data_IF_872782097463
#
_entry.id   IF_872782097463
#
_cell.length_a   1.000
_cell.length_b   1.000
_cell.length_c   1.000
_cell.angle_alpha   90.00
_cell.angle_beta   90.00
_cell.angle_gamma   90.00
#
_symmetry.space_group_name_H-M   'P 1'
#
loop_
_entity.id
_entity.type
_entity.pdbx_description
1 polymer ?
#
# COMPACT_ATOMS: atom_id res chain seq x y z
N UNK A 1 22.75 -15.48 -6.03
CA UNK A 1 23.59 -14.80 -5.19
C UNK A 1 22.80 -14.27 -4.19
N UNK A 2 23.38 -13.92 -2.93
CA UNK A 2 22.70 -13.17 -2.18
C UNK A 2 21.93 -11.95 -3.10
N UNK A 3 20.65 -11.30 -2.87
CA UNK A 3 20.45 -10.24 -2.75
C UNK A 3 21.09 -9.00 -2.84
N UNK A 4 21.18 -7.84 -3.46
CA UNK A 4 21.71 -6.53 -2.92
C UNK A 4 21.61 -5.84 -1.68
N UNK A 5 21.93 -6.02 -0.35
CA UNK A 5 21.21 -4.87 0.78
C UNK A 5 21.46 -4.13 0.30
N UNK A 6 20.49 -2.98 0.80
CA UNK A 6 20.23 -1.18 0.52
C UNK A 6 20.45 -0.87 1.56
N UNK A 7 19.60 -1.45 2.80
CA UNK A 7 19.69 -0.55 4.36
C UNK A 7 19.69 -2.02 5.29
N UNK A 8 19.87 -1.24 6.19
CA UNK A 8 19.60 -1.89 7.54
C UNK A 8 18.34 -0.69 8.35
N UNK A 9 16.98 -1.60 9.36
CA UNK A 9 16.06 -0.29 9.72
C UNK A 9 16.11 -1.25 11.43
N UNK A 10 15.60 -0.59 12.20
CA UNK A 10 15.63 -0.76 13.32
C UNK A 10 14.23 -1.75 13.90
N UNK A 11 13.27 -1.94 13.15
CA UNK A 11 12.26 -2.55 13.37
C UNK A 11 11.76 -3.35 12.18
N UNK A 12 11.31 -4.80 12.51
CA UNK A 12 11.36 -5.77 11.35
C UNK A 12 9.83 -5.81 11.42
N UNK A 13 8.75 -4.92 12.34
CA UNK A 13 7.15 -4.24 11.85
C UNK A 13 7.17 -3.50 10.65
N UNK A 14 8.33 -2.35 11.09
CA UNK A 14 8.19 -1.54 10.41
C UNK A 14 8.81 -1.96 9.05
N UNK A 15 9.57 -2.60 8.63
CA UNK A 15 10.21 -2.96 7.40
C UNK A 15 8.89 -3.96 6.66
N UNK A 16 8.20 -4.68 7.49
CA UNK A 16 7.33 -5.79 6.77
C UNK A 16 6.27 -4.30 6.35
N UNK A 17 5.74 -3.36 7.03
CA UNK A 17 4.78 -2.74 6.58
C UNK A 17 5.49 -1.65 5.99
N UNK A 18 6.69 -1.38 5.42
CA UNK A 18 7.15 -0.84 4.62
C UNK A 18 7.21 -1.82 3.14
N UNK A 19 7.17 -2.45 2.96
CA UNK A 19 6.79 -4.07 1.96
C UNK A 19 5.33 -4.01 1.45
N UNK A 20 4.67 -4.16 2.82
CA UNK A 20 3.34 -3.96 2.00
C UNK A 20 2.89 -2.67 1.55
N UNK A 21 2.94 -1.38 1.97
CA UNK A 21 2.95 -0.57 1.35
C UNK A 21 4.17 -0.52 -0.49
N UNK A 22 5.08 -0.72 -0.47
CA UNK A 22 5.59 -0.83 -1.35
C UNK A 22 6.35 0.24 -1.57
N UNK A 23 6.80 1.02 -1.32
CA UNK A 23 7.77 2.47 -1.20
C UNK A 23 7.21 2.91 0.36
N UNK A 24 8.43 3.92 0.25
CA UNK A 24 9.05 4.51 2.02
C UNK A 24 10.02 5.57 1.56
N UNK A 25 10.11 6.35 3.26
CA UNK A 25 11.23 7.01 3.19
C UNK A 25 11.87 6.36 4.82
N UNK A 26 13.60 6.33 4.45
CA UNK A 26 14.04 5.86 5.74
C UNK A 26 15.24 6.76 6.42
N UNK A 27 15.27 7.19 7.79
CA UNK A 27 16.02 7.89 8.32
C UNK A 27 16.96 7.64 8.05
N UNK A 28 18.45 7.67 8.38
CA UNK A 28 19.48 7.18 8.30
C UNK A 28 19.76 8.32 10.06
N UNK A 29 21.16 7.16 10.66
CA UNK A 29 21.65 7.80 11.90
C UNK A 29 22.30 9.11 11.74
N UNK A 30 22.43 9.90 10.54
CA UNK A 30 22.91 10.82 10.54
C UNK A 30 21.96 12.26 9.81
N UNK A 31 20.37 11.47 10.10
CA UNK A 31 19.74 12.40 9.62
C UNK A 31 19.13 12.57 8.41
N UNK A 32 19.57 12.00 7.82
CA UNK A 32 19.50 12.29 5.99
C UNK A 32 18.24 11.02 5.53
N UNK A 33 18.11 11.44 4.93
CA UNK A 33 16.64 10.60 3.76
C UNK A 33 16.85 9.72 2.55
N UNK A 34 16.65 8.66 3.01
CA UNK A 34 16.62 7.59 1.79
C UNK A 34 15.58 7.28 1.59
N UNK A 35 15.10 7.26 0.19
CA UNK A 35 13.61 6.66 -0.66
C UNK A 35 14.03 5.61 -1.31
N UNK A 36 12.64 4.88 -0.69
CA UNK A 36 12.56 3.62 -1.79
C UNK A 36 11.25 3.69 -2.10
N UNK A 37 11.57 2.71 -3.28
CA UNK A 37 10.61 2.40 -3.89
C UNK A 37 10.45 0.91 -4.31
N UNK A 38 8.88 0.32 -4.92
CA UNK A 38 9.47 -0.96 -5.22
C UNK A 38 10.12 -1.07 -6.45
N UNK A 39 11.11 -2.13 -6.45
CA UNK A 39 11.67 -2.97 -7.53
C UNK A 39 10.95 -3.91 -7.85
N UNK A 40 10.53 -4.84 -7.16
CA UNK A 40 9.98 -6.64 -7.43
C UNK A 40 9.40 -7.31 -6.55
N UNK A 41 9.46 -8.09 -6.94
CA UNK A 41 8.58 -9.27 -5.86
C UNK A 41 9.09 -10.83 -5.72
N UNK A 42 8.60 -11.61 -4.79
CA UNK A 42 8.85 -12.95 -5.04
C UNK A 42 8.02 -14.03 -5.98
N UNK A 43 6.59 -13.42 -6.21
CA UNK A 43 5.47 -14.09 -6.81
C UNK A 43 4.87 -14.72 -6.29
N UNK A 44 4.55 -14.48 -4.78
CA UNK A 44 4.06 -15.26 -3.82
C UNK A 44 3.16 -14.63 -3.36
N UNK A 45 1.86 -15.28 -2.79
CA UNK A 45 0.54 -14.28 -2.68
C UNK A 45 0.59 -13.50 -0.90
N UNK A 46 0.23 -12.66 -1.16
CA UNK A 46 0.27 -11.91 0.31
C UNK A 46 -0.52 -12.40 1.14
N UNK A 47 -0.46 -12.50 2.52
CA UNK A 47 -0.86 -12.85 3.21
C UNK A 47 -1.09 -12.15 4.77
N UNK A 48 -2.48 -11.49 5.20
CA UNK A 48 -2.37 -10.67 6.24
C UNK A 48 -1.81 -11.34 7.65
N UNK A 49 -0.96 -10.88 8.15
CA UNK A 49 -0.45 -11.00 9.62
C UNK A 49 -1.21 -10.64 10.49
N UNK A 50 -1.83 -9.69 10.56
CA UNK A 50 -3.27 -8.77 11.54
C UNK A 50 -4.46 -10.48 11.55
N UNK A 51 -4.78 -10.71 10.10
CA UNK A 51 -5.95 -12.26 10.22
C UNK A 51 -5.43 -12.66 10.74
N UNK A 52 -4.05 -13.48 10.52
CA UNK A 52 -3.43 -14.35 11.12
C UNK A 52 -3.37 -14.76 12.92
N UNK A 53 -3.33 -13.27 13.69
CA UNK A 53 -3.21 -13.38 15.33
C UNK A 53 -4.96 -12.79 15.32
N UNK A 54 -5.32 -12.72 14.51
CA UNK A 54 -7.08 -12.69 15.25
C UNK A 54 -7.23 -14.12 14.92
N UNK A 55 -7.01 -15.04 14.10
CA UNK A 55 -7.52 -15.90 13.77
C UNK A 55 -6.93 -17.26 14.90
N UNK A 56 -6.03 -16.50 15.59
CA UNK A 56 -5.13 -17.63 16.55
C UNK A 56 -5.77 -16.96 17.94
N UNK A 57 -6.61 -15.82 18.09
CA UNK A 57 -7.06 -15.24 19.12
C UNK A 57 -6.45 -14.25 19.78
N UNK A 58 -5.20 -13.86 19.38
CA UNK A 58 -3.97 -13.00 19.98
C UNK A 58 -4.07 -11.65 20.14
N UNK A 59 -4.76 -11.28 19.13
CA UNK A 59 -5.11 -9.62 19.02
C UNK A 59 -6.64 -9.65 18.17
N UNK A 60 -7.60 -9.07 18.49
CA UNK A 60 -8.73 -8.43 18.34
C UNK A 60 -8.70 -7.72 17.17
N UNK A 61 -9.69 -7.49 16.32
CA UNK A 61 -10.40 -6.83 15.49
C UNK A 61 -9.77 -5.66 15.20
N UNK A 62 -9.94 -4.98 16.25
CA UNK A 62 -9.87 -3.69 16.59
C UNK A 62 -8.23 -3.14 16.94
N UNK A 63 -7.73 -4.38 17.06
CA UNK A 63 -6.43 -4.11 18.10
C UNK A 63 -5.71 -4.77 16.58
N UNK A 64 -5.53 -5.17 15.38
CA UNK A 64 -4.84 -6.05 14.43
C UNK A 64 -4.53 -4.43 13.34
N UNK A 65 -3.67 -3.54 14.17
CA UNK A 65 -3.59 -2.13 13.47
C UNK A 65 -2.18 -2.22 13.32
N UNK A 66 -1.00 -1.77 13.03
CA UNK A 66 0.51 -1.76 12.74
C UNK A 66 0.87 -1.49 14.54
N UNK A 67 0.05 -0.71 14.82
CA UNK A 67 0.86 -0.14 16.33
C UNK A 67 0.58 -1.52 17.25
N UNK A 68 -0.46 -2.65 16.99
CA UNK A 68 -1.12 -3.62 18.02
C UNK A 68 -0.06 -4.84 17.38
N UNK A 69 0.31 -4.62 16.13
CA UNK A 69 0.90 -5.72 16.10
C UNK A 69 2.59 -5.47 16.54
N UNK A 70 3.04 -3.86 16.26
CA UNK A 70 4.26 -3.72 17.40
C UNK A 70 4.19 -4.03 18.72
N UNK A 71 3.21 -3.83 19.36
CA UNK A 71 2.57 -4.33 20.77
C UNK A 71 3.14 -5.25 21.13
N UNK A 72 1.93 -6.18 20.30
CA UNK A 72 2.03 -8.19 20.04
C UNK A 72 3.94 -8.52 20.07
N UNK A 73 4.21 -8.43 19.13
CA UNK A 73 5.90 -7.98 18.60
C UNK A 73 6.96 -8.06 19.87
N UNK A 74 6.50 -7.19 20.65
CA UNK A 74 7.40 -6.41 21.78
C UNK A 74 6.82 -7.32 22.90
N UNK A 75 6.01 -7.91 22.36
CA UNK A 75 5.30 -8.93 23.92
C UNK A 75 5.82 -10.26 23.36
N UNK A 76 5.94 -10.86 22.03
CA UNK A 76 6.31 -12.10 21.87
C UNK A 76 7.41 -12.51 20.72
N UNK A 77 8.39 -11.78 20.92
CA UNK A 77 9.91 -11.33 20.54
C UNK A 77 10.34 -13.02 19.58
N UNK A 78 10.34 -14.23 20.43
CA UNK A 78 10.54 -15.44 20.03
C UNK A 78 9.72 -15.82 18.92
N UNK A 79 8.54 -15.23 18.98
CA UNK A 79 7.60 -15.49 18.01
C UNK A 79 7.35 -14.55 16.85
N UNK A 80 7.94 -13.45 16.75
CA UNK A 80 7.73 -12.63 15.47
C UNK A 80 8.20 -12.79 14.28
N UNK A 81 9.47 -13.80 13.72
CA UNK A 81 10.08 -14.18 13.08
C UNK A 81 8.76 -15.54 12.55
N UNK A 82 7.71 -16.56 12.67
CA UNK A 82 7.18 -17.07 12.64
C UNK A 82 5.61 -16.51 12.09
N UNK A 83 5.52 -15.29 12.83
CA UNK A 83 4.63 -14.50 12.47
C UNK A 83 5.02 -14.21 11.03
N UNK A 84 5.75 -13.29 11.08
CA UNK A 84 6.02 -12.26 9.37
C UNK A 84 6.17 -13.25 8.52
N UNK A 85 7.06 -14.73 8.86
CA UNK A 85 6.98 -15.73 7.89
C UNK A 85 6.06 -16.08 7.23
N UNK A 86 4.27 -15.88 8.09
CA UNK A 86 3.27 -16.06 7.91
C UNK A 86 2.67 -15.42 6.52
N UNK A 87 3.27 -14.66 6.15
CA UNK A 87 3.18 -13.97 4.58
C UNK A 87 4.32 -14.26 3.86
N UNK A 88 3.79 -15.38 2.78
CA UNK A 88 5.33 -15.65 1.82
C UNK A 88 5.33 -14.72 0.80
N UNK A 89 4.95 -13.44 0.65
CA UNK A 89 5.25 -12.59 -0.28
C UNK A 89 5.99 -11.79 0.50
N UNK A 90 7.67 -11.31 -0.58
CA UNK A 90 8.21 -10.64 -0.39
C UNK A 90 8.78 -9.98 -0.85
N UNK A 91 8.70 -8.13 -0.41
CA UNK A 91 9.25 -7.01 -1.93
C UNK A 91 10.74 -6.42 -1.59
N UNK A 92 10.99 -6.40 -2.79
CA UNK A 92 12.15 -6.08 -3.01
C UNK A 92 12.60 -4.39 -3.60
N UNK A 93 13.59 -3.30 -3.05
CA UNK A 93 13.53 -2.02 -3.34
C UNK A 93 14.33 -1.72 -4.10
N UNK A 94 14.38 -0.47 -4.73
CA UNK A 94 15.36 0.29 -5.06
C UNK A 94 15.54 1.44 -4.44
N UNK A 95 16.71 1.89 -4.68
CA UNK A 95 16.84 3.63 -4.02
C UNK A 95 16.05 4.16 -5.39
N UNK A 96 15.76 5.29 -5.05
CA UNK A 96 15.42 6.54 -6.08
C UNK A 96 15.74 7.99 -5.82
N UNK A 97 15.98 8.86 -6.02
CA UNK A 97 16.40 9.84 -5.87
C UNK A 97 15.57 10.84 -4.86
N UNK A 98 16.14 11.54 -4.10
CA UNK A 98 15.10 12.54 -3.44
C UNK A 98 14.62 13.69 -3.57
N UNK A 99 13.09 13.71 -4.10
CA UNK A 99 12.28 14.85 -4.50
C UNK A 99 10.66 14.73 -3.55
N UNK A 100 10.31 15.95 -3.60
CA UNK A 100 8.69 16.10 -3.22
C UNK A 100 7.80 15.51 -3.34
N UNK A 101 8.02 15.15 -4.77
CA UNK A 101 6.63 13.88 -5.06
C UNK A 101 6.13 12.90 -5.13
N UNK A 102 5.49 11.93 -5.34
CA UNK A 102 4.78 10.58 -4.84
C UNK A 102 5.84 9.34 -5.04
N UNK A 103 5.63 8.88 -4.48
CA UNK A 103 6.20 7.27 -4.74
C UNK A 103 6.04 7.02 -6.53
N UNK A 104 7.04 6.30 -7.07
CA UNK A 104 6.89 5.97 -8.60
C UNK A 104 6.23 4.78 -8.47
N UNK A 105 4.39 5.05 -9.13
CA UNK A 105 3.47 4.01 -9.32
C UNK A 105 3.87 3.22 -10.35
N UNK A 106 3.12 1.66 -10.74
CA UNK A 106 3.34 0.97 -11.63
C UNK A 106 3.12 1.19 -12.94
N UNK A 107 2.91 2.54 -13.33
CA UNK A 107 2.91 3.01 -14.57
C UNK A 107 4.17 4.12 -14.97
N UNK A 108 4.95 3.61 -13.84
CA UNK A 108 6.26 4.49 -14.07
C UNK A 108 6.48 5.84 -13.84
N UNK A 109 5.35 6.57 -13.01
CA UNK A 109 5.29 8.16 -12.92
C UNK A 109 4.68 8.23 -11.08
N UNK A 110 4.97 9.74 -10.68
CA UNK A 110 4.63 9.46 -9.51
C UNK A 110 3.49 9.84 -9.28
N UNK A 111 2.90 9.30 -8.21
CA UNK A 111 1.50 9.35 -7.79
C UNK A 111 1.61 10.54 -7.01
N UNK A 112 -0.21 11.05 -7.19
CA UNK A 112 -0.46 12.24 -6.93
C UNK A 112 -1.59 12.16 -6.06
N UNK A 113 -1.00 12.71 -4.50
CA UNK A 113 -2.31 12.62 -3.41
C UNK A 113 -3.17 12.94 -3.71
N UNK A 114 -4.16 12.51 -3.38
CA UNK A 114 -5.72 12.33 -3.95
C UNK A 114 -6.45 12.22 -5.19
N UNK A 115 -5.38 12.10 -6.15
CA UNK A 115 -5.53 11.76 -7.20
C UNK A 115 -5.03 10.72 -7.86
N UNK A 116 -4.58 9.69 -7.38
CA UNK A 116 -4.20 8.48 -8.10
C UNK A 116 -4.95 6.90 -7.25
N UNK A 117 -4.59 6.17 -7.65
CA UNK A 117 -5.64 4.76 -7.61
C UNK A 117 -4.74 3.35 -8.10
N UNK A 118 -4.90 2.89 -7.00
CA UNK A 118 -4.18 1.42 -7.54
C UNK A 118 -5.36 0.47 -7.73
N UNK A 119 -5.23 0.04 -9.00
CA UNK A 119 -5.93 -0.86 -9.06
C UNK A 119 -6.05 -2.59 -9.79
N UNK A 120 -6.67 -3.32 -9.96
CA UNK A 120 -6.35 -4.44 -11.37
C UNK A 120 -5.87 -3.95 -12.67
N UNK A 121 -5.20 -4.25 -13.02
CA UNK A 121 -4.84 -4.18 -14.31
C UNK A 121 -5.53 -5.29 -15.19
N UNK A 122 -5.71 -6.19 -14.85
CA UNK A 122 -6.64 -6.74 -15.86
C UNK A 122 -7.76 -6.35 -15.85
N UNK A 123 -8.51 -6.09 -15.14
CA UNK A 123 -9.84 -4.74 -15.68
C UNK A 123 -10.11 -3.49 -15.70
N UNK A 124 -8.86 -2.77 -15.21
CA UNK A 124 -8.91 -1.67 -15.71
C UNK A 124 -7.49 -1.25 -16.20
N UNK A 125 -7.32 -0.60 -17.44
CA UNK A 125 -6.02 0.15 -17.90
C UNK A 125 -4.70 1.07 -17.21
N UNK A 126 -3.94 0.85 -16.81
CA UNK A 126 -3.13 2.19 -16.43
C UNK A 126 -3.21 2.98 -17.30
N UNK A 127 -3.16 4.22 -16.54
CA UNK A 127 -3.10 5.24 -17.07
C UNK A 127 -4.83 5.91 -17.68
N UNK A 128 -5.55 4.99 -17.37
CA UNK A 128 -6.89 5.00 -17.74
C UNK A 128 -7.50 6.81 -16.62
N UNK A 129 -7.85 7.57 -16.69
CA UNK A 129 -8.78 8.22 -15.97
C UNK A 129 -10.23 7.68 -15.70
N UNK A 130 -10.72 7.58 -14.04
CA UNK A 130 -11.35 6.90 -13.43
C UNK A 130 -12.23 8.20 -12.40
N UNK A 131 -13.52 7.81 -13.05
CA UNK A 131 -14.57 8.90 -11.85
C UNK A 131 -14.69 7.65 -10.78
N UNK A 132 -14.12 8.19 -9.07
CA UNK A 132 -14.86 7.51 -8.26
C UNK A 132 -15.57 8.49 -7.52
N UNK A 133 -16.68 7.79 -7.10
CA UNK A 133 -17.54 8.08 -6.43
C UNK A 133 -17.99 7.35 -4.81
N UNK A 134 -17.51 7.55 -4.08
CA UNK A 134 -17.44 6.76 -2.51
C UNK A 134 -17.59 8.05 -1.02
N UNK A 135 -17.11 7.99 -0.22
CA UNK A 135 -17.17 8.60 1.17
C UNK A 135 -15.97 9.11 1.69
N UNK A 136 -15.79 9.62 2.03
CA UNK A 136 -14.60 9.97 3.29
C UNK A 136 -14.53 8.90 4.25
N UNK A 137 -13.27 8.19 4.69
CA UNK A 137 -13.51 7.42 5.64
C UNK A 137 -14.48 7.58 7.51
N UNK A 138 -15.29 6.79 7.19
CA UNK A 138 -16.03 6.64 8.63
C UNK A 138 -16.95 7.89 8.86
N UNK A 139 -17.20 8.29 7.65
CA UNK A 139 -17.96 9.57 7.16
C UNK A 139 -19.28 9.25 6.30
N UNK A 140 -20.64 9.95 6.47
CA UNK A 140 -21.47 10.39 5.26
C UNK A 140 -20.83 10.92 3.94
N UNK A 141 -20.20 11.64 4.39
CA UNK A 141 -19.56 12.89 3.79
C UNK A 141 -19.39 12.10 2.13
N UNK A 142 -19.10 12.55 0.68
CA UNK A 142 -19.52 12.22 -0.29
C UNK A 142 -17.51 12.54 -0.69
N UNK A 143 -17.14 11.57 -1.16
CA UNK A 143 -16.08 11.84 -2.03
C UNK A 143 -15.92 11.36 -3.38
N UNK A 144 -16.44 12.48 -4.43
CA UNK A 144 -16.69 12.29 -5.81
C UNK A 144 -14.85 12.73 -6.38
N UNK A 145 -14.30 12.11 -6.91
CA UNK A 145 -13.01 12.63 -7.99
C UNK A 145 -12.75 11.91 -9.04
N UNK A 146 -12.33 12.76 -9.85
CA UNK A 146 -11.35 12.06 -10.98
C UNK A 146 -10.48 12.05 -9.99
N UNK A 147 -9.60 10.94 -10.99
CA UNK A 147 -8.44 10.15 -10.26
C UNK A 147 -8.04 9.59 -11.73
N UNK A 148 -6.80 8.92 -11.15
CA UNK A 148 -6.06 8.59 -12.57
C UNK A 148 -5.15 6.79 -12.11
N UNK A 149 -5.25 5.99 -12.71
CA UNK A 149 -5.27 4.18 -12.24
C UNK A 149 -3.66 4.72 -12.66
N UNK A 150 -2.84 4.70 -11.94
CA UNK A 150 -1.77 4.53 -11.82
C UNK A 150 -0.40 4.17 -11.32
N UNK A 151 -1.41 2.86 -10.65
CA UNK A 151 -0.72 1.90 -9.39
C UNK A 151 -1.09 0.80 -10.12
N UNK A 152 -0.61 -0.37 -9.10
CA UNK A 152 -1.39 -1.83 -8.48
C UNK A 152 -0.88 -2.12 -7.46
N UNK A 153 -1.88 -3.74 -6.92
CA UNK A 153 -1.02 -4.02 -5.83
C UNK A 153 -1.57 -5.63 -5.95
N UNK A 154 -0.94 -6.29 -4.65
CA UNK A 154 -1.19 -7.79 -4.95
C UNK A 154 -2.48 -7.96 -4.01
N UNK A 155 -2.88 -7.26 -3.28
CA UNK A 155 -4.49 -7.12 -2.52
C UNK A 155 -5.20 -6.39 -3.56
N UNK A 156 -5.59 -5.87 -4.44
CA UNK A 156 -6.21 -5.16 -5.47
C UNK A 156 -6.42 -6.19 -6.61
N UNK A 157 -7.90 -6.93 -6.40
CA UNK A 157 -8.56 -7.23 -7.37
C UNK A 157 -9.71 -7.67 -7.43
N UNK A 158 -10.50 -7.28 -9.19
CA UNK A 158 -11.60 -7.61 -9.50
C UNK A 158 -11.79 -6.19 -9.99
N UNK A 159 -13.23 -5.64 -10.78
CA UNK A 159 -13.25 -4.50 -11.62
C UNK A 159 -14.09 -3.56 -10.87
N UNK A 160 -14.61 -3.57 -9.67
CA UNK A 160 -14.52 -2.38 -8.55
C UNK A 160 -14.07 -2.66 -7.43
N UNK A 161 -12.51 -2.38 -7.91
CA UNK A 161 -11.82 -2.23 -6.23
C UNK A 161 -10.83 -1.29 -6.84
N UNK A 162 -10.52 -0.32 -5.84
CA UNK A 162 -9.23 0.41 -5.71
C UNK A 162 -8.83 0.95 -4.53
N UNK A 163 -7.58 1.19 -4.30
CA UNK A 163 -7.18 1.59 -3.46
C UNK A 163 -6.38 3.05 -3.46
N UNK A 164 -6.79 3.95 -2.81
CA UNK A 164 -6.97 5.52 -2.77
C UNK A 164 -5.22 5.89 -2.16
N UNK A 165 -4.56 6.40 -3.25
CA UNK A 165 -3.87 7.23 -2.74
C UNK A 165 -4.02 8.69 -1.81
N UNK A 166 -3.67 8.06 -0.31
CA UNK A 166 -3.99 9.68 0.73
C UNK A 166 -2.91 11.13 0.28
N UNK A 167 -1.59 10.10 -0.05
CA UNK A 167 -0.37 11.11 0.36
C UNK A 167 0.36 10.16 1.08
N UNK A 168 1.62 11.55 1.52
CA UNK A 168 1.98 10.75 3.25
C UNK A 168 1.95 12.01 4.44
N UNK A 169 2.62 11.48 5.63
CA UNK A 169 2.61 11.54 6.45
C UNK A 169 1.51 11.17 7.45
N UNK A 170 1.30 11.56 8.55
CA UNK A 170 0.51 11.19 9.63
C UNK A 170 -1.27 10.85 9.12
N UNK A 171 -1.38 11.87 8.80
CA UNK A 171 -2.49 12.08 8.49
C UNK A 171 -3.33 11.57 7.41
N UNK A 172 -2.44 11.38 6.17
CA UNK A 172 -2.90 10.86 5.25
C UNK A 172 -2.72 8.99 5.26
N UNK A 173 -2.12 8.17 6.15
CA UNK A 173 -1.86 7.04 7.22
C UNK A 173 -3.22 6.49 7.93
N UNK A 174 -3.64 7.81 8.29
CA UNK A 174 -4.76 8.05 9.03
C UNK A 174 -6.14 7.55 8.60
N UNK A 175 -6.08 8.58 7.28
CA UNK A 175 -7.01 8.24 5.87
C UNK A 175 -7.59 6.76 5.76
N UNK A 176 -5.97 6.31 5.24
CA UNK A 176 -5.70 5.19 4.34
C UNK A 176 -6.33 4.00 5.30
N UNK A 177 -5.75 4.30 6.57
CA UNK A 177 -6.10 2.89 7.54
C UNK A 177 -7.19 2.45 7.89
N UNK A 178 -8.24 4.26 7.88
CA UNK A 178 -9.90 3.78 7.68
C UNK A 178 -10.76 3.59 6.58
N UNK A 179 -9.66 3.65 5.49
CA UNK A 179 -10.70 3.48 4.49
C UNK A 179 -10.75 2.04 3.80
N UNK A 180 -12.42 1.83 3.89
CA UNK A 180 -13.00 0.80 3.47
C UNK A 180 -14.98 0.96 3.13
N UNK A 181 -14.96 2.02 2.34
CA UNK A 181 -16.02 2.50 2.01
C UNK A 181 -16.83 1.99 0.74
N UNK A 182 -17.76 2.03 0.48
CA UNK A 182 -18.18 1.54 -0.72
C UNK A 182 -17.92 2.18 -1.99
N UNK A 183 -17.56 1.83 -3.24
CA UNK A 183 -17.98 3.20 -4.39
C UNK A 183 -18.23 2.57 -5.49
N UNK A 184 -18.86 3.36 -6.75
CA UNK A 184 -18.83 3.83 -7.88
C UNK A 184 -17.57 3.96 -8.49
N UNK A 185 -17.22 3.07 -9.97
CA UNK A 185 -15.97 3.71 -10.63
C UNK A 185 -16.67 3.72 -12.41
N UNK A 186 -15.99 5.04 -12.76
CA UNK A 186 -16.44 5.18 -14.44
C UNK A 186 -15.04 5.16 -14.79
N UNK A 187 -14.81 4.64 -15.91
CA UNK A 187 -13.49 4.66 -16.41
C UNK A 187 -14.11 5.42 -17.86
N UNK A 188 -12.95 6.48 -17.89
CA UNK A 188 -13.41 7.35 -18.54
C UNK A 188 -12.05 6.81 -20.00
N UNK A 189 -12.39 6.57 -21.22
CA UNK A 189 -12.05 5.77 -22.85
C UNK A 189 -11.76 7.23 -23.39
N UNK A 190 -10.74 7.51 -24.57
CA UNK A 190 -10.53 7.97 -25.73
C UNK A 190 -11.42 7.68 -26.28
N UNK A 191 -12.44 8.47 -26.92
CA UNK A 191 -13.83 8.16 -27.87
C UNK A 191 -13.56 7.71 -29.13
N UNK A 192 -12.32 7.33 -29.16
CA UNK A 192 -12.03 6.18 -30.19
C UNK A 192 -11.88 4.80 -29.75
N UNK A 193 -11.52 4.39 -28.71
CA UNK A 193 -11.76 3.21 -27.59
C UNK A 193 -13.19 2.77 -27.20
N UNK A 194 -13.82 3.87 -27.16
CA UNK A 194 -15.30 3.97 -26.56
C UNK A 194 -16.10 2.76 -27.35
N UNK A 195 -16.55 1.50 -26.39
CA UNK A 195 -17.91 0.38 -27.29
C UNK A 195 -18.14 1.59 -27.75
N UNK A 196 -18.42 1.16 -29.39
CA UNK A 196 -19.91 1.44 -29.98
C UNK A 196 -21.01 0.71 -29.67
#
# INVERSE_FOLDING_TARGET
MPGKTLLYVDDAVELFFLQVQGSGRVQLADGSMVRLNYADQNGHPYQSIGKVLIERGELKLEEASMQGIQAWARANPARLEGLLNANPSYVFFREVPNSNDGPIGALGVPLTAERSIAIDPRSIALGSPVFLATTRPNSAQPMNRLVMAQDTGGAIKGAVRADFFWGFGKEAGEQAGRMKQSGRMWVLLPAELAPK
#
